data_IF_002247559774
#
_entry.id   IF_002247559774
#
_cell.length_a   1.000
_cell.length_b   1.000
_cell.length_c   1.000
_cell.angle_alpha   90.00
_cell.angle_beta   90.00
_cell.angle_gamma   90.00
#
_symmetry.space_group_name_H-M   'P 1'
#
loop_
_entity.id
_entity.type
_entity.pdbx_description
1 polymer ?
#
# COMPACT_ATOMS: atom_id res chain seq x y z
N UNK A 1 71.83 23.67 30.46
CA UNK A 1 70.57 23.79 29.49
C UNK A 1 69.85 22.91 29.13
N UNK A 2 68.71 22.20 29.53
CA UNK A 2 67.66 21.46 29.75
C UNK A 2 66.78 21.88 28.37
N UNK A 3 66.84 21.00 27.22
CA UNK A 3 65.85 21.29 25.93
C UNK A 3 64.79 20.73 26.55
N UNK A 4 63.48 21.31 26.42
CA UNK A 4 62.07 20.71 26.60
C UNK A 4 61.83 20.42 25.10
N UNK A 5 61.82 19.21 24.42
CA UNK A 5 60.94 18.82 23.37
C UNK A 5 59.64 19.25 23.42
N UNK A 6 58.24 19.66 22.78
CA UNK A 6 57.28 19.80 23.22
C UNK A 6 56.29 19.00 22.05
N UNK A 7 56.38 17.80 21.97
CA UNK A 7 55.51 16.93 20.76
C UNK A 7 54.23 17.78 21.14
N UNK A 8 53.85 18.56 19.50
CA UNK A 8 52.54 18.43 18.77
C UNK A 8 51.88 17.40 18.47
N UNK A 9 50.96 16.65 19.39
CA UNK A 9 50.24 15.52 18.75
C UNK A 9 49.36 16.11 17.92
N UNK A 10 49.47 16.37 16.61
CA UNK A 10 48.02 16.50 15.92
C UNK A 10 46.79 15.52 15.49
N UNK A 11 45.54 16.08 16.73
CA UNK A 11 44.11 15.22 16.36
C UNK A 11 43.94 15.90 15.12
N UNK A 12 44.09 14.43 13.86
CA UNK A 12 43.31 14.86 13.03
C UNK A 12 41.79 14.63 12.72
N UNK A 13 40.29 15.10 12.66
CA UNK A 13 39.32 14.72 13.05
C UNK A 13 39.10 13.49 11.81
N UNK A 14 38.64 12.49 12.39
CA UNK A 14 38.00 11.36 11.52
C UNK A 14 36.51 12.06 11.14
N UNK A 15 36.91 12.56 10.02
CA UNK A 15 35.27 12.84 9.30
C UNK A 15 34.97 11.48 8.89
N UNK A 16 34.09 11.08 9.57
CA UNK A 16 33.37 9.60 8.93
C UNK A 16 32.22 10.08 8.36
N UNK A 17 32.84 9.78 6.71
CA UNK A 17 31.67 10.14 5.62
C UNK A 17 30.26 9.20 5.93
N UNK A 18 29.22 9.67 6.59
CA UNK A 18 27.83 9.17 6.33
C UNK A 18 27.91 8.72 5.04
N UNK A 19 28.39 7.69 4.82
CA UNK A 19 27.88 6.99 3.06
C UNK A 19 26.74 6.88 3.23
N UNK A 20 25.47 7.50 2.96
CA UNK A 20 24.13 7.23 2.67
C UNK A 20 24.36 6.67 1.54
N UNK A 21 23.81 5.11 1.28
CA UNK A 21 23.63 4.25 0.08
C UNK A 21 22.24 4.74 -0.52
N UNK A 22 22.44 5.39 -1.67
CA UNK A 22 21.29 5.50 -2.52
C UNK A 22 20.54 4.80 -2.78
N UNK A 23 19.48 4.70 -2.57
CA UNK A 23 18.30 3.94 -2.40
C UNK A 23 18.09 3.45 -3.98
N UNK A 24 17.81 2.12 -4.28
CA UNK A 24 16.97 2.26 -6.01
C UNK A 24 15.87 2.06 -6.16
N UNK A 25 15.22 3.49 -5.75
CA UNK A 25 13.91 4.01 -5.78
C UNK A 25 13.56 3.35 -7.51
N UNK A 26 12.45 3.25 -7.94
CA UNK A 26 11.36 2.98 -9.03
C UNK A 26 11.40 4.45 -10.05
N UNK A 27 11.56 4.52 -11.01
CA UNK A 27 11.80 5.57 -11.72
C UNK A 27 10.17 6.43 -11.51
N UNK A 28 9.51 7.75 -11.48
CA UNK A 28 8.92 8.29 -11.57
C UNK A 28 8.07 8.18 -12.77
N UNK A 29 9.35 8.42 -13.87
CA UNK A 29 8.58 8.70 -15.28
C UNK A 29 8.04 6.96 -15.54
N UNK A 30 7.95 6.60 -15.24
CA UNK A 30 7.83 4.35 -15.51
C UNK A 30 6.52 4.56 -14.93
N UNK A 31 5.91 5.51 -14.10
CA UNK A 31 4.49 5.84 -13.61
C UNK A 31 3.74 6.57 -14.21
N UNK A 32 4.61 7.43 -14.95
CA UNK A 32 3.30 8.37 -15.17
C UNK A 32 2.47 8.39 -16.69
N UNK A 33 1.08 8.23 -16.48
CA UNK A 33 0.40 8.21 -17.59
C UNK A 33 -1.18 8.73 -17.42
N UNK A 34 -1.76 8.61 -18.51
CA UNK A 34 -3.19 8.72 -18.37
C UNK A 34 -4.25 7.57 -18.43
N UNK A 35 -5.47 7.38 -16.93
CA UNK A 35 -6.21 5.84 -16.98
C UNK A 35 -7.44 7.07 -16.94
N UNK A 36 -7.97 6.99 -18.05
CA UNK A 36 -9.98 7.35 -17.93
C UNK A 36 -10.00 8.80 -17.98
N UNK A 37 -8.64 9.80 -18.44
CA UNK A 37 -9.01 10.98 -18.13
C UNK A 37 -8.41 11.67 -16.73
N UNK A 38 -8.05 10.53 -16.19
CA UNK A 38 -7.29 11.23 -15.01
C UNK A 38 -5.60 10.68 -14.95
N UNK A 39 -4.25 11.79 -14.39
CA UNK A 39 -3.80 11.63 -14.21
C UNK A 39 -2.92 10.55 -13.54
N UNK A 40 -1.84 9.73 -13.76
CA UNK A 40 -1.22 8.56 -13.02
C UNK A 40 -0.05 9.36 -12.54
N UNK A 41 0.66 8.93 -11.47
CA UNK A 41 1.88 9.29 -11.10
C UNK A 41 2.34 8.70 -9.64
N UNK A 42 3.68 8.86 -9.27
CA UNK A 42 4.32 8.17 -8.58
C UNK A 42 4.53 8.78 -7.72
N UNK A 43 4.75 8.68 -5.96
CA UNK A 43 5.42 9.40 -4.95
C UNK A 43 5.81 9.19 -4.02
N UNK A 44 6.97 9.97 -3.60
CA UNK A 44 7.66 9.53 -2.55
C UNK A 44 7.79 10.23 -1.23
N UNK A 45 7.40 9.03 -0.42
CA UNK A 45 7.58 10.07 0.70
C UNK A 45 8.79 9.84 1.82
N UNK A 46 9.07 10.08 2.51
CA UNK A 46 10.30 9.78 3.68
C UNK A 46 9.89 10.19 4.73
N UNK A 47 10.03 9.44 6.24
CA UNK A 47 9.90 9.58 7.17
C UNK A 47 10.81 8.59 8.73
N UNK A 48 11.71 9.12 8.96
CA UNK A 48 12.65 8.40 10.07
C UNK A 48 13.28 7.79 9.07
N UNK A 49 13.55 6.38 8.60
CA UNK A 49 14.31 5.36 8.25
C UNK A 49 13.70 4.61 7.32
N UNK A 50 12.17 5.46 7.05
CA UNK A 50 11.18 4.97 6.03
C UNK A 50 11.47 5.67 4.67
N UNK A 51 11.18 4.88 3.03
CA UNK A 51 10.94 5.01 2.02
C UNK A 51 10.10 4.81 1.82
N UNK A 52 8.88 5.14 0.97
CA UNK A 52 7.84 5.06 0.84
C UNK A 52 7.85 5.63 -0.80
N UNK A 53 7.00 4.50 -1.84
CA UNK A 53 6.67 4.48 -3.04
C UNK A 53 5.38 4.63 -3.35
N UNK A 54 4.11 5.24 -3.83
CA UNK A 54 2.91 4.96 -3.75
C UNK A 54 2.82 5.73 -5.35
N UNK A 55 1.39 4.81 -5.93
CA UNK A 55 1.17 5.78 -6.90
C UNK A 55 -0.53 5.48 -6.96
N UNK A 56 -1.20 6.99 -7.62
CA UNK A 56 -2.29 6.73 -7.46
C UNK A 56 -3.55 6.24 -7.72
N UNK A 57 -2.86 5.06 -8.94
CA UNK A 57 -3.75 3.88 -9.77
C UNK A 57 -3.67 3.06 -7.92
N UNK A 58 -5.48 2.73 -8.28
CA UNK A 58 -5.51 1.84 -7.50
C UNK A 58 -4.51 2.13 -5.65
N UNK A 59 -4.36 3.20 -5.27
CA UNK A 59 -3.75 3.46 -4.29
C UNK A 59 -2.75 2.92 -3.57
N UNK A 60 -1.71 2.63 -4.58
CA UNK A 60 -1.08 1.39 -4.36
C UNK A 60 0.48 1.69 -3.65
N UNK A 61 0.58 1.31 -2.81
CA UNK A 61 2.23 1.09 -2.11
C UNK A 61 2.89 0.24 -3.10
N UNK A 62 3.87 0.90 -3.89
CA UNK A 62 4.84 0.13 -4.98
C UNK A 62 6.00 0.04 -4.51
N UNK A 63 6.51 0.30 -2.88
CA UNK A 63 7.84 -0.20 -2.33
C UNK A 63 8.06 0.40 -1.51
N UNK A 64 8.08 0.14 -0.15
CA UNK A 64 8.84 0.04 0.82
C UNK A 64 9.98 -0.24 1.61
N UNK A 65 10.81 0.63 1.49
CA UNK A 65 12.44 0.74 2.01
C UNK A 65 12.74 0.50 3.45
N UNK A 66 13.12 -0.09 4.48
CA UNK A 66 13.79 -0.27 5.47
C UNK A 66 14.51 -0.69 5.75
N UNK A 67 15.92 -0.60 6.78
CA UNK A 67 16.63 -0.59 7.77
C UNK A 67 16.12 -2.25 8.22
N UNK A 68 17.51 -3.40 7.92
CA UNK A 68 17.24 -4.23 8.77
C UNK A 68 18.35 -4.19 10.16
N UNK A 69 18.22 -5.14 11.27
CA UNK A 69 18.99 -4.37 12.17
C UNK A 69 20.61 -4.06 11.90
N UNK A 70 21.12 -4.56 10.87
CA UNK A 70 22.59 -4.13 10.77
C UNK A 70 22.52 -2.60 9.63
N UNK A 71 21.64 -2.16 9.91
CA UNK A 71 21.49 -0.88 9.28
C UNK A 71 21.21 -1.45 7.07
N UNK A 72 21.21 -2.01 6.67
CA UNK A 72 20.74 -2.20 5.38
C UNK A 72 19.28 -2.57 4.77
N UNK A 73 19.52 -1.63 3.89
CA UNK A 73 18.07 -1.58 3.28
C UNK A 73 17.83 -1.87 2.10
N UNK A 74 16.86 -2.76 2.28
CA UNK A 74 15.56 -3.73 1.42
C UNK A 74 14.39 -3.29 1.14
N UNK A 75 13.58 -3.03 0.03
CA UNK A 75 12.41 -2.93 -0.09
C UNK A 75 11.52 -4.14 0.06
N UNK A 76 10.86 -3.77 1.19
CA UNK A 76 9.93 -5.06 1.88
C UNK A 76 8.62 -5.78 1.03
N UNK A 77 8.27 -4.53 0.06
CA UNK A 77 6.70 -4.79 -0.55
C UNK A 77 7.19 -5.45 -1.87
N UNK A 78 6.52 -6.39 -2.56
CA UNK A 78 6.29 -6.57 -3.00
C UNK A 78 5.39 -6.06 -4.46
N UNK A 79 5.83 -5.68 -5.52
CA UNK A 79 5.75 -4.80 -6.56
C UNK A 79 5.76 -4.70 -8.24
N UNK A 80 5.06 -3.97 -8.77
CA UNK A 80 5.99 -3.80 -9.95
C UNK A 80 6.44 -2.83 -10.38
N UNK A 81 7.30 -3.07 -11.41
CA UNK A 81 8.67 -2.16 -11.94
C UNK A 81 7.95 -0.36 -12.82
N UNK A 82 6.74 -0.66 -13.58
CA UNK A 82 6.22 0.34 -14.26
C UNK A 82 4.93 -0.09 -13.89
N UNK A 83 4.03 1.50 -14.53
CA UNK A 83 2.68 1.36 -14.18
C UNK A 83 1.81 0.58 -15.36
N UNK A 84 2.15 -0.02 -16.25
CA UNK A 84 1.49 -0.80 -17.40
C UNK A 84 0.88 -2.40 -16.89
N UNK A 85 2.33 -2.32 -16.04
CA UNK A 85 2.07 -3.81 -15.79
C UNK A 85 1.10 -4.28 -14.57
N UNK A 86 0.69 -2.72 -13.79
CA UNK A 86 -0.48 -3.08 -12.67
C UNK A 86 -1.84 -2.47 -13.47
N UNK A 87 -1.57 -1.94 -14.60
CA UNK A 87 -2.59 -1.79 -15.43
C UNK A 87 -2.87 -2.68 -16.12
N UNK A 88 -2.08 -3.72 -16.32
CA UNK A 88 -2.57 -4.61 -17.34
C UNK A 88 -2.95 -6.32 -16.32
N UNK A 89 -3.00 -5.98 -15.08
CA UNK A 89 -3.02 -6.83 -14.20
C UNK A 89 -2.06 -8.34 -14.24
N UNK A 90 -0.68 -7.93 -14.50
CA UNK A 90 0.25 -9.04 -14.64
C UNK A 90 0.51 -9.62 -13.60
N UNK A 91 0.05 -11.07 -13.73
CA UNK A 91 0.50 -11.71 -12.53
C UNK A 91 -0.64 -11.67 -11.27
N UNK A 92 -0.05 -10.60 -9.99
CA UNK A 92 -1.49 -10.45 -8.97
C UNK A 92 -1.57 -9.26 -8.90
N UNK A 93 -3.35 -9.21 -9.29
CA UNK A 93 -3.95 -8.42 -9.30
C UNK A 93 -3.57 -7.09 -8.09
N UNK A 94 -3.71 -7.97 -7.37
CA UNK A 94 -3.94 -6.84 -5.85
C UNK A 94 -2.64 -6.65 -5.37
N UNK A 95 -1.70 -6.54 -6.00
CA UNK A 95 -0.22 -5.59 -5.54
C UNK A 95 -0.17 -4.41 -4.45
N UNK A 96 -0.36 -4.93 -3.42
CA UNK A 96 -0.01 -2.94 -2.63
C UNK A 96 -1.60 -2.13 -2.92
N UNK A 97 -2.47 -2.84 -3.25
CA UNK A 97 -3.44 -1.74 -3.63
C UNK A 97 -4.52 -1.87 -2.34
N UNK A 98 -5.71 -0.81 -2.44
CA UNK A 98 -7.14 -0.93 -1.72
C UNK A 98 -7.72 -1.60 -2.34
N UNK A 99 -7.88 -2.25 -1.67
CA UNK A 99 -9.57 -2.83 -1.84
C UNK A 99 -10.83 -2.44 -1.03
N UNK A 100 -11.94 -2.58 -2.33
CA UNK A 100 -13.32 -1.96 -1.61
C UNK A 100 -14.27 -1.93 -2.88
N UNK A 101 -15.45 -1.51 -2.83
CA UNK A 101 -16.16 -1.29 -1.54
C UNK A 101 -15.25 -1.77 -0.05
N UNK A 102 -15.97 -3.64 -0.69
CA UNK A 102 -16.26 -4.74 0.60
C UNK A 102 -15.02 -5.02 -0.21
N UNK A 103 -13.54 -5.57 0.80
CA UNK A 103 -12.56 -6.21 0.84
C UNK A 103 -12.83 -7.82 1.35
N UNK A 104 -12.54 -9.01 0.71
CA UNK A 104 -12.73 -10.27 0.70
C UNK A 104 -14.07 -11.12 -0.27
N UNK A 105 -14.54 -11.60 0.63
CA UNK A 105 -15.94 -12.07 -0.37
C UNK A 105 -17.09 -11.81 0.26
N UNK A 106 -17.87 -12.14 -0.85
CA UNK A 106 -19.26 -11.59 -0.98
C UNK A 106 -19.77 -12.93 -1.06
N UNK A 107 -20.55 -13.60 -0.26
CA UNK A 107 -21.07 -14.52 -1.10
C UNK A 107 -21.88 -14.40 -2.16
N UNK A 108 -22.08 -15.24 -3.05
CA UNK A 108 -22.48 -15.49 -4.17
C UNK A 108 -23.03 -13.75 -4.95
N UNK A 109 -21.86 -12.81 -4.51
CA UNK A 109 -22.35 -11.51 -4.80
C UNK A 109 -23.35 -11.30 -4.53
N UNK A 110 -23.95 -11.57 -3.53
CA UNK A 110 -25.21 -10.97 -2.83
C UNK A 110 -25.34 -10.63 -1.42
N UNK A 111 -26.00 -9.60 -0.97
CA UNK A 111 -26.30 -8.99 0.25
C UNK A 111 -27.73 -8.63 0.23
N UNK A 112 -27.94 -8.32 1.55
CA UNK A 112 -29.64 -7.66 1.74
C UNK A 112 -29.23 -7.09 3.15
N UNK A 113 -30.08 -5.55 2.51
CA UNK A 113 -29.65 -4.24 3.41
C UNK A 113 -30.97 -3.55 3.32
N UNK A 114 -31.48 -3.24 5.05
CA UNK A 114 -33.13 -2.55 4.68
C UNK A 114 -34.07 -3.17 3.95
N UNK A 115 -34.06 -4.82 3.90
CA UNK A 115 -35.26 -5.32 3.30
C UNK A 115 -34.77 -5.40 1.65
N UNK A 116 -34.14 -4.91 1.51
CA UNK A 116 -33.77 -4.51 -0.54
C UNK A 116 -32.57 -5.49 -0.59
N UNK A 117 -32.41 -6.85 -1.28
CA UNK A 117 -31.50 -7.65 -2.01
C UNK A 117 -30.80 -7.02 -3.09
N UNK A 118 -29.36 -6.57 -3.18
CA UNK A 118 -28.70 -6.22 -3.86
C UNK A 118 -27.16 -7.26 -4.77
N UNK A 119 -27.39 -7.71 -5.65
CA UNK A 119 -26.50 -8.28 -6.77
C UNK A 119 -25.72 -8.09 -7.19
N UNK A 120 -24.02 -8.10 -6.52
CA UNK A 120 -22.84 -8.16 -7.40
C UNK A 120 -22.19 -8.73 -8.08
N UNK A 121 -21.36 -8.35 -9.24
CA UNK A 121 -20.63 -9.08 -10.26
C UNK A 121 -20.16 -10.20 -9.51
N UNK A 122 -20.05 -11.48 -10.25
CA UNK A 122 -19.36 -12.66 -9.77
C UNK A 122 -17.70 -12.42 -10.82
N UNK A 123 -16.56 -12.71 -9.63
CA UNK A 123 -16.02 -12.30 -10.35
C UNK A 123 -14.50 -13.22 -9.66
N UNK A 124 -14.57 -14.16 -9.00
CA UNK A 124 -13.94 -15.13 -7.79
C UNK A 124 -14.89 -16.22 -7.64
N UNK A 125 -14.81 -17.68 -8.36
CA UNK A 125 -15.05 -18.80 -8.02
C UNK A 125 -16.77 -18.86 -6.99
N UNK A 126 -17.51 -17.91 -8.33
CA UNK A 126 -19.17 -18.20 -8.11
C UNK A 126 -19.24 -16.95 -6.95
N UNK A 127 -18.53 -15.83 -6.23
CA UNK A 127 -18.39 -14.51 -5.07
C UNK A 127 -17.79 -13.58 -5.68
N UNK A 128 -18.25 -12.38 -4.98
CA UNK A 128 -17.95 -11.53 -5.68
C UNK A 128 -16.63 -10.90 -4.40
N UNK A 129 -15.70 -11.03 -5.17
CA UNK A 129 -14.14 -10.61 -4.24
C UNK A 129 -13.61 -9.36 -4.36
N UNK A 130 -13.51 -8.71 -3.29
CA UNK A 130 -12.48 -7.04 -3.02
C UNK A 130 -13.43 -6.22 -3.76
N UNK A 131 -14.35 -6.12 -3.87
CA UNK A 131 -15.50 -5.22 -4.92
C UNK A 131 -15.46 -5.25 -6.03
N UNK A 132 -15.59 -6.46 -6.52
CA UNK A 132 -16.43 -6.63 -7.87
C UNK A 132 -14.83 -6.67 -9.43
N UNK A 133 -15.38 -6.57 -10.43
CA UNK A 133 -14.66 -6.54 -11.84
C UNK A 133 -13.87 -5.30 -11.91
N UNK A 134 -14.55 -4.14 -10.99
CA UNK A 134 -14.08 -3.05 -11.25
C UNK A 134 -13.50 -2.20 -9.39
N UNK A 135 -12.92 -3.23 -9.29
CA UNK A 135 -13.11 -2.31 -7.65
C UNK A 135 -12.41 -1.23 -7.82
N UNK A 136 -11.69 -0.95 -6.30
CA UNK A 136 -10.82 0.32 -5.80
C UNK A 136 -9.51 0.13 -5.98
N UNK A 137 -8.95 -0.78 -6.41
CA UNK A 137 -7.36 -1.52 -7.32
C UNK A 137 -7.47 -0.56 -8.27
N UNK A 138 -8.58 -1.22 -9.65
CA UNK A 138 -8.23 -0.10 -10.89
C UNK A 138 -8.96 1.56 -11.03
N UNK A 139 -9.34 1.90 -9.78
CA UNK A 139 -9.53 3.28 -10.04
C UNK A 139 -8.25 4.21 -10.08
N UNK A 140 -8.09 5.55 -10.63
CA UNK A 140 -7.60 6.36 -10.42
C UNK A 140 -7.69 7.20 -8.73
N UNK A 141 -7.69 7.52 -7.73
CA UNK A 141 -7.47 8.23 -6.88
C UNK A 141 -7.24 9.90 -6.89
N UNK A 142 -8.12 10.59 -6.86
CA UNK A 142 -7.40 11.95 -6.85
C UNK A 142 -6.45 12.31 -5.52
N UNK A 143 -5.61 13.35 -5.68
CA UNK A 143 -4.79 13.39 -5.09
C UNK A 143 -4.77 15.15 -3.93
N UNK A 144 -5.21 15.08 -3.21
CA UNK A 144 -5.74 15.77 -2.58
C UNK A 144 -4.18 16.55 -1.68
N UNK A 145 -3.60 15.93 -1.11
CA UNK A 145 -2.36 17.12 -0.75
C UNK A 145 -1.46 15.99 -0.44
N UNK A 146 -0.22 16.11 -1.08
CA UNK A 146 1.48 15.67 -0.61
C UNK A 146 2.56 16.50 0.26
N UNK A 147 2.80 15.87 1.16
CA UNK A 147 4.47 16.32 2.17
C UNK A 147 5.14 14.96 1.89
N UNK A 148 6.45 15.87 2.70
CA UNK A 148 7.35 14.70 2.86
C UNK A 148 7.21 13.26 3.02
N UNK A 149 5.94 13.70 4.14
CA UNK A 149 5.77 11.95 5.41
C UNK A 149 4.44 11.91 4.99
N UNK A 150 3.50 12.49 4.07
CA UNK A 150 2.25 11.72 4.09
C UNK A 150 1.79 12.18 2.41
N UNK A 151 0.80 11.56 2.17
CA UNK A 151 -0.15 11.53 0.92
C UNK A 151 -1.61 11.45 1.20
N UNK A 152 -2.18 12.29 0.85
CA UNK A 152 -4.10 12.68 0.91
C UNK A 152 -4.64 12.25 -0.45
N UNK A 153 -5.31 10.89 -0.69
CA UNK A 153 -6.00 10.50 -1.37
C UNK A 153 -7.41 10.17 -1.41
N UNK A 154 -8.31 10.71 -2.27
CA UNK A 154 -9.55 10.37 -2.26
C UNK A 154 -10.69 9.82 -3.50
N UNK A 155 -11.77 9.66 -3.80
CA UNK A 155 -12.33 8.57 -4.35
C UNK A 155 -13.82 9.06 -4.21
N UNK A 156 -14.37 9.21 -5.33
CA UNK A 156 -16.12 9.18 -5.23
C UNK A 156 -16.64 8.04 -6.01
N UNK A 157 -16.79 6.97 -5.15
CA UNK A 157 -17.29 5.54 -5.72
C UNK A 157 -19.07 6.25 -6.43
N UNK A 158 -19.43 5.90 -7.41
CA UNK A 158 -21.13 6.48 -7.68
C UNK A 158 -22.17 5.73 -6.99
N UNK A 159 -23.20 6.02 -6.67
CA UNK A 159 -24.16 4.75 -6.74
C UNK A 159 -24.22 3.83 -7.77
N UNK A 160 -24.25 2.32 -7.24
CA UNK A 160 -24.59 1.51 -8.23
C UNK A 160 -23.25 0.98 -8.54
N UNK A 161 -21.77 1.68 -8.69
CA UNK A 161 -20.52 1.38 -9.09
C UNK A 161 -20.66 -0.57 -8.52
N UNK A 162 -20.48 -1.33 -9.15
CA UNK A 162 -20.07 -2.91 -9.26
C UNK A 162 -21.47 -3.08 -7.81
N UNK A 163 -22.90 -2.91 -8.62
CA UNK A 163 -23.94 -3.14 -8.03
C UNK A 163 -24.07 -2.24 -6.47
N UNK A 164 -23.07 -1.69 -5.59
CA UNK A 164 -22.87 -1.61 -4.63
C UNK A 164 -24.06 0.04 -4.14
N UNK A 165 -25.07 -0.15 -3.37
CA UNK A 165 -26.20 1.03 -3.12
C UNK A 165 -25.03 2.22 -2.45
N UNK A 166 -25.56 3.58 -3.05
CA UNK A 166 -25.08 4.37 -2.22
C UNK A 166 -23.96 5.44 -3.03
N UNK A 167 -24.14 6.66 -3.23
CA UNK A 167 -22.70 7.89 -3.20
C UNK A 167 -21.66 7.44 -2.53
N UNK A 168 -20.72 6.62 -2.22
CA UNK A 168 -19.59 6.63 -1.26
C UNK A 168 -18.24 7.22 -1.44
N UNK A 169 -18.29 8.65 -0.82
CA UNK A 169 -16.70 9.61 -0.73
C UNK A 169 -15.77 9.11 0.20
N UNK A 170 -14.58 8.24 -0.57
CA UNK A 170 -13.69 7.89 0.08
C UNK A 170 -12.87 9.09 0.35
N UNK A 171 -11.95 8.63 1.47
CA UNK A 171 -10.73 9.62 1.91
C UNK A 171 -9.68 8.27 2.75
N UNK A 172 -8.41 8.87 1.77
CA UNK A 172 -7.46 7.79 2.46
C UNK A 172 -6.43 8.77 2.65
N UNK A 173 -5.26 8.13 3.94
CA UNK A 173 -3.67 9.06 3.74
C UNK A 173 -3.11 8.02 4.28
N UNK A 174 -1.74 8.12 3.61
CA UNK A 174 -0.86 6.90 4.15
C UNK A 174 0.34 8.03 4.85
N UNK A 175 0.86 7.39 6.31
CA UNK A 175 1.53 8.47 6.86
C UNK A 175 2.86 7.73 7.45
N UNK A 176 3.80 8.05 6.63
CA UNK A 176 4.90 7.85 7.52
C UNK A 176 5.48 8.47 9.20
N UNK A 177 5.51 7.93 9.96
CA UNK A 177 5.55 8.09 11.44
C UNK A 177 7.27 8.63 11.82
N UNK A 178 7.86 9.26 12.01
CA UNK A 178 8.85 9.67 13.08
C UNK A 178 9.33 8.12 13.76
N UNK A 179 8.81 7.29 14.54
CA UNK A 179 8.99 6.28 15.38
C UNK A 179 8.96 4.67 13.89
N UNK A 180 8.90 5.61 12.84
CA UNK A 180 9.46 3.83 11.79
C UNK A 180 8.00 3.33 11.64
N UNK A 181 6.36 3.98 11.63
CA UNK A 181 5.73 3.23 11.05
C UNK A 181 5.20 3.82 9.39
N UNK A 182 4.39 2.82 9.07
CA UNK A 182 3.41 3.42 8.33
C UNK A 182 1.79 3.36 8.71
N UNK A 183 1.13 4.52 8.85
CA UNK A 183 0.08 4.75 9.17
C UNK A 183 -0.92 4.43 8.02
N UNK A 184 -2.12 4.03 7.99
CA UNK A 184 -2.62 4.00 6.64
C UNK A 184 -4.34 4.05 7.33
N UNK A 185 -4.94 5.43 7.04
CA UNK A 185 -6.60 5.47 7.82
C UNK A 185 -7.47 5.70 6.33
N UNK A 186 -8.54 5.60 6.49
CA UNK A 186 -9.62 6.03 6.13
C UNK A 186 -11.11 6.44 6.62
N UNK A 187 -11.25 7.17 6.30
CA UNK A 187 -13.09 7.80 6.13
C UNK A 187 -13.66 7.79 4.94
N UNK A 188 -14.56 7.56 5.48
CA UNK A 188 -15.75 7.51 4.47
C UNK A 188 -17.20 7.89 4.61
N UNK A 189 -17.74 8.76 3.81
CA UNK A 189 -19.58 8.99 4.06
C UNK A 189 -20.24 8.53 2.79
N UNK A 190 -21.26 7.98 3.09
CA UNK A 190 -22.41 8.23 1.76
C UNK A 190 -24.04 8.68 1.84
N UNK A 191 -24.54 9.01 1.20
CA UNK A 191 -25.48 9.28 1.28
C UNK A 191 -26.72 8.39 1.06
N UNK A 192 -26.64 6.92 1.14
CA UNK A 192 -27.64 6.10 1.29
C UNK A 192 -27.11 4.57 2.08
N UNK A 193 -27.33 4.07 2.63
CA UNK A 193 -27.25 2.73 3.19
C UNK A 193 -26.26 1.65 2.22
N UNK A 194 -25.13 1.47 2.77
CA UNK A 194 -24.10 0.86 2.10
C UNK A 194 -23.26 -0.10 2.79
N UNK A 195 -23.08 -1.36 2.15
CA UNK A 195 -21.76 -2.02 3.02
C UNK A 195 -20.69 -1.43 3.00
N UNK A 196 -19.68 -1.51 3.93
CA UNK A 196 -18.10 -1.09 3.38
C UNK A 196 -17.30 -1.45 4.39
N UNK A 197 -16.46 -2.21 3.88
CA UNK A 197 -14.75 -2.59 4.44
C UNK A 197 -13.60 -2.84 3.28
N UNK A 198 -12.95 -1.48 3.55
CA UNK A 198 -11.73 -1.41 3.11
C UNK A 198 -10.90 -2.26 4.06
N UNK A 199 -9.57 -2.07 3.14
CA UNK A 199 -8.59 -2.87 3.72
C UNK A 199 -7.41 -2.44 2.35
N UNK A 200 -5.98 -2.75 3.13
CA UNK A 200 -4.86 -2.28 2.11
C UNK A 200 -4.13 -3.68 1.71
N UNK A 201 -4.07 -3.72 0.69
CA UNK A 201 -3.40 -5.47 0.51
C UNK A 201 -1.93 -5.51 0.02
N UNK A 202 -0.81 -5.38 0.98
CA UNK A 202 0.36 -5.07 0.78
C UNK A 202 0.80 -6.95 0.95
N UNK A 203 1.48 -7.01 0.08
CA UNK A 203 2.20 -8.07 0.21
C UNK A 203 3.95 -7.79 0.28
N UNK A 204 3.92 -8.23 1.69
CA UNK A 204 5.63 -8.05 2.36
C UNK A 204 6.60 -9.28 2.53
N UNK A 205 7.93 -9.07 2.31
CA UNK A 205 8.62 -10.23 2.41
C UNK A 205 10.00 -9.80 3.26
N UNK A 206 9.95 -9.92 4.31
CA UNK A 206 10.82 -9.27 5.61
C UNK A 206 12.87 -9.77 4.72
N UNK A 207 12.58 -10.15 4.06
CA UNK A 207 13.93 -10.82 3.54
C UNK A 207 14.18 -9.76 2.09
N UNK A 208 13.26 -8.66 1.90
CA UNK A 208 13.73 -7.89 0.58
C UNK A 208 12.55 -8.73 -0.61
N UNK A 209 12.40 -7.58 -1.42
CA UNK A 209 11.70 -7.99 -2.83
C UNK A 209 12.43 -8.74 -3.44
N UNK A 210 12.02 -10.16 -4.24
CA UNK A 210 12.74 -10.83 -4.97
C UNK A 210 14.02 -12.18 -3.81
N UNK A 211 13.74 -12.07 -2.93
CA UNK A 211 15.02 -12.28 -2.10
C UNK A 211 14.42 -13.99 -1.50
N UNK A 212 13.75 -14.95 -2.38
CA UNK A 212 13.78 -16.10 -1.56
C UNK A 212 11.98 -16.12 -1.30
N UNK A 213 12.10 -17.00 -0.47
CA UNK A 213 9.91 -17.31 -0.32
C UNK A 213 10.10 -16.59 1.64
N UNK A 214 8.60 -16.37 1.76
CA UNK A 214 8.54 -16.20 3.44
C UNK A 214 8.67 -16.99 4.31
N UNK A 215 8.74 -17.85 3.50
CA UNK A 215 8.03 -19.62 4.83
C UNK A 215 9.34 -19.24 5.72
N UNK A 216 10.19 -18.96 6.36
CA UNK A 216 11.25 -19.01 7.19
C UNK A 216 10.82 -17.99 8.11
N UNK A 217 9.53 -16.96 7.85
CA UNK A 217 9.27 -15.46 8.49
C UNK A 217 8.62 -16.49 10.13
N UNK A 218 8.66 -15.64 11.00
CA UNK A 218 8.26 -16.06 12.12
C UNK A 218 7.24 -15.20 12.12
N UNK A 219 5.81 -15.43 12.18
CA UNK A 219 4.60 -14.78 12.38
C UNK A 219 4.05 -15.51 13.91
N UNK A 220 3.70 -14.62 14.74
CA UNK A 220 3.15 -14.54 16.20
C UNK A 220 1.58 -13.78 16.01
N UNK A 221 0.48 -14.37 16.36
CA UNK A 221 -0.93 -13.59 16.05
C UNK A 221 -1.47 -13.87 17.50
N UNK A 222 -1.60 -12.68 18.25
CA UNK A 222 -2.49 -12.60 19.74
C UNK A 222 -4.20 -12.78 19.26
N UNK A 223 -4.00 -13.65 19.27
CA UNK A 223 -6.03 -14.24 18.85
C UNK A 223 -6.04 -16.01 19.61
N UNK A 224 -7.33 -15.95 19.93
CA UNK A 224 -7.90 -16.99 20.65
C UNK A 224 -8.77 -17.78 20.07
N UNK A 225 -9.00 -17.05 18.75
CA UNK A 225 -9.72 -17.80 17.50
C UNK A 225 -9.59 -17.50 16.27
N UNK A 226 -9.66 -18.81 15.11
CA UNK A 226 -9.73 -18.64 14.06
C UNK A 226 -10.89 -18.07 13.41
N UNK A 227 -11.36 -17.95 12.09
CA UNK A 227 -12.75 -17.87 11.41
C UNK A 227 -12.44 -18.79 10.26
N UNK A 228 -12.85 -19.81 10.47
CA UNK A 228 -12.95 -21.21 10.02
C UNK A 228 -13.53 -20.96 7.54
N UNK A 229 -13.21 -21.27 7.33
CA UNK A 229 -13.80 -20.82 5.71
C UNK A 229 -13.97 -21.99 4.61
N UNK A 230 -15.08 -22.04 4.04
CA UNK A 230 -15.24 -23.14 3.48
C UNK A 230 -14.59 -23.21 1.98
N UNK A 231 -14.74 -24.55 1.23
CA UNK A 231 -13.71 -24.24 0.13
C UNK A 231 -13.97 -23.34 -0.93
N UNK A 232 -14.61 -22.09 -0.76
CA UNK A 232 -14.31 -21.38 -1.81
C UNK A 232 -14.33 -19.98 -0.87
N UNK A 233 -13.89 -20.27 0.44
CA UNK A 233 -13.33 -18.93 1.21
C UNK A 233 -14.17 -18.44 1.85
N UNK A 234 -15.49 -18.76 2.01
CA UNK A 234 -16.78 -18.02 2.55
C UNK A 234 -16.72 -18.46 3.97
N UNK A 235 -16.48 -17.36 5.04
CA UNK A 235 -16.97 -17.89 5.99
C UNK A 235 -17.97 -18.18 6.87
#
# INVERSE_FOLDING_TARGET
MKKIIIFWALLLPLLVACHRTELPLLNRADFQTEVNGKPVDLYLLKSGDLTLQVTNFGGRIVSLYTPDRDGKYEDVVLGHKNIDQYINAEGERFLGCVVGRYGNRIAKGQFTLDGTTYQLPINNNGQTLHGGLKGLDLVVWDVVNVTDQSIELTYTSPDGEEGFPGTLQINMTYTLTPENALQINYSATTDKPTVINLSHHGFFNLKGEGNGTINDNLLTINGSAIVPVDDVLIP
#
